data_IF_590406440463
#
_entry.id   IF_590406440463
#
_cell.length_a   1.000
_cell.length_b   1.000
_cell.length_c   1.000
_cell.angle_alpha   90.00
_cell.angle_beta   90.00
_cell.angle_gamma   90.00
#
_symmetry.space_group_name_H-M   'P 1'
#
loop_
_entity.id
_entity.type
_entity.pdbx_description
1 polymer ?
#
# COMPACT_ATOMS: atom_id res chain seq x y z
N UNK A 1 -0.81 23.04 11.26
CA UNK A 1 -0.91 24.10 10.31
C UNK A 1 -1.87 23.05 9.29
N UNK A 2 -1.60 21.98 8.69
CA UNK A 2 -2.59 21.77 7.72
C UNK A 2 -4.34 21.43 8.39
N UNK A 3 -5.05 21.81 9.34
CA UNK A 3 -6.29 21.97 9.90
C UNK A 3 -7.05 23.59 9.88
N UNK A 4 -5.66 24.24 10.38
CA UNK A 4 -6.01 25.83 9.76
C UNK A 4 -6.18 26.22 8.65
N UNK A 5 -5.06 25.45 7.60
CA UNK A 5 -5.73 25.47 6.53
C UNK A 5 -7.10 25.05 5.26
N UNK A 6 -7.16 24.71 6.29
CA UNK A 6 -9.14 23.73 6.03
C UNK A 6 -9.91 24.22 7.16
N UNK A 7 -9.60 25.17 7.78
CA UNK A 7 -10.74 26.28 8.26
C UNK A 7 -11.55 24.87 9.68
N UNK A 8 -10.47 24.03 9.89
CA UNK A 8 -10.64 23.39 10.67
C UNK A 8 -11.35 22.09 10.53
N UNK A 9 -11.56 21.73 9.32
CA UNK A 9 -12.56 20.96 9.02
C UNK A 9 -11.32 19.29 9.13
N UNK A 10 -11.81 18.56 9.59
CA UNK A 10 -11.44 17.36 9.83
C UNK A 10 -10.07 16.84 8.50
N UNK A 11 -8.96 15.52 9.20
CA UNK A 11 -8.21 15.35 7.96
C UNK A 11 -8.87 14.48 7.30
N UNK A 12 -9.07 13.83 6.45
CA UNK A 12 -9.48 12.49 5.70
C UNK A 12 -8.07 11.63 6.20
N UNK A 13 -7.13 11.75 7.16
CA UNK A 13 -6.33 10.86 7.42
C UNK A 13 -7.03 10.33 8.89
N UNK A 14 -7.00 10.85 9.52
CA UNK A 14 -8.16 10.11 10.35
C UNK A 14 -8.89 9.28 10.82
N UNK A 15 -9.46 9.10 9.28
CA UNK A 15 -10.04 7.82 9.19
C UNK A 15 -9.62 6.35 8.82
N UNK A 16 -7.97 6.89 8.83
CA UNK A 16 -7.27 5.50 8.50
C UNK A 16 -6.66 4.65 10.25
N UNK A 17 -7.03 5.35 10.71
CA UNK A 17 -7.48 4.82 12.29
C UNK A 17 -8.57 5.20 12.90
N UNK A 18 -9.77 4.39 12.43
CA UNK A 18 -11.20 4.40 12.29
C UNK A 18 -11.23 3.69 13.61
N UNK A 19 -10.66 2.60 14.09
CA UNK A 19 -10.58 2.00 15.39
C UNK A 19 -10.60 2.66 16.94
N UNK A 20 -9.95 3.88 16.39
CA UNK A 20 -9.50 4.67 17.60
C UNK A 20 -10.58 5.72 17.60
N UNK A 21 -11.42 6.24 16.50
CA UNK A 21 -12.34 7.06 17.13
C UNK A 21 -12.56 7.93 15.44
N UNK A 22 -13.64 8.87 15.34
CA UNK A 22 -13.82 9.52 14.39
C UNK A 22 -13.07 10.84 13.82
N UNK A 23 -12.42 11.21 15.58
CA UNK A 23 -11.75 12.92 15.31
C UNK A 23 -10.89 12.84 15.63
N UNK A 24 -9.24 13.46 15.57
CA UNK A 24 -8.20 13.29 15.51
C UNK A 24 -8.12 13.09 17.41
N UNK A 25 -8.60 14.15 18.01
CA UNK A 25 -8.77 14.21 19.25
C UNK A 25 -8.45 12.61 19.97
N UNK A 26 -9.93 12.21 19.30
CA UNK A 26 -10.33 10.40 19.92
C UNK A 26 -9.49 9.95 19.51
N UNK A 27 -8.71 9.81 18.47
CA UNK A 27 -7.83 8.59 18.02
C UNK A 27 -6.37 9.08 18.65
N UNK A 28 -5.84 10.17 19.12
CA UNK A 28 -4.77 10.61 20.02
C UNK A 28 -5.40 9.73 22.06
N UNK A 29 -6.41 10.23 22.51
CA UNK A 29 -7.10 10.02 23.20
C UNK A 29 -6.68 8.13 23.49
N UNK A 30 -7.67 8.05 22.49
CA UNK A 30 -7.76 6.29 22.84
C UNK A 30 -6.64 5.50 23.10
N UNK A 31 -5.60 6.13 21.62
CA UNK A 31 -4.26 5.35 21.46
C UNK A 31 -3.49 5.82 23.24
N UNK A 32 -3.85 6.48 23.84
CA UNK A 32 -3.40 6.47 25.22
C UNK A 32 -3.77 6.40 26.43
N UNK A 33 -5.48 5.92 26.71
CA UNK A 33 -5.79 5.29 27.29
C UNK A 33 -6.53 3.68 27.51
N UNK A 34 -6.95 3.85 26.15
CA UNK A 34 -6.57 1.94 25.90
C UNK A 34 -5.41 1.72 25.23
N UNK A 35 -4.58 1.36 25.81
CA UNK A 35 -3.42 0.23 25.85
C UNK A 35 -3.37 -1.22 25.06
N UNK A 36 -4.74 -1.98 25.23
CA UNK A 36 -4.98 -2.72 24.88
C UNK A 36 -5.08 -3.04 23.54
N UNK A 37 -5.79 -2.44 23.21
CA UNK A 37 -7.02 -1.66 21.86
C UNK A 37 -5.30 -1.37 21.03
N UNK A 38 -4.44 -0.58 21.36
CA UNK A 38 -3.21 -0.22 20.68
C UNK A 38 -2.47 -1.27 20.72
N UNK A 39 -1.93 -2.02 21.66
CA UNK A 39 -1.35 -3.46 21.23
C UNK A 39 -1.87 -4.53 20.51
N UNK A 40 -3.33 -4.31 20.65
CA UNK A 40 -3.75 -5.10 19.92
C UNK A 40 -3.68 -5.28 18.18
N UNK A 41 -3.98 -4.21 17.78
CA UNK A 41 -3.55 -3.78 16.65
C UNK A 41 -2.09 -3.53 16.12
N UNK A 42 -1.25 -3.13 17.13
CA UNK A 42 0.05 -3.09 16.33
C UNK A 42 0.27 -4.99 16.68
N UNK A 43 0.44 -6.06 17.51
CA UNK A 43 0.74 -6.72 17.66
C UNK A 43 -0.23 -7.71 17.43
N UNK A 44 -0.01 -7.88 15.36
CA UNK A 44 -0.99 -8.96 14.60
C UNK A 44 0.11 -9.43 13.61
N UNK A 45 -0.40 -10.46 13.45
CA UNK A 45 0.12 -11.46 12.21
C UNK A 45 0.77 -10.43 10.68
N UNK A 46 -0.03 -9.67 10.50
CA UNK A 46 0.28 -8.80 9.66
C UNK A 46 1.38 -7.70 9.71
N UNK A 47 1.36 -7.22 11.18
CA UNK A 47 3.08 -6.50 11.88
C UNK A 47 3.87 -7.23 11.58
N UNK A 48 4.13 -8.62 11.83
CA UNK A 48 4.61 -9.59 12.01
C UNK A 48 5.67 -9.49 10.05
N UNK A 49 4.58 -10.14 9.62
CA UNK A 49 5.01 -10.34 8.11
C UNK A 49 5.92 -8.54 7.30
N UNK A 50 5.37 -7.72 8.19
CA UNK A 50 5.83 -6.24 7.48
C UNK A 50 7.32 -6.57 8.17
N UNK A 51 7.62 -6.49 9.08
CA UNK A 51 8.63 -6.33 10.06
C UNK A 51 9.53 -7.33 9.22
N UNK A 52 9.15 -8.60 9.12
CA UNK A 52 9.66 -9.60 8.48
C UNK A 52 10.23 -9.19 6.79
N UNK A 53 9.46 -8.54 6.39
CA UNK A 53 9.76 -7.84 4.67
C UNK A 53 10.63 -6.87 4.62
N UNK A 54 10.40 -5.97 5.55
CA UNK A 54 11.69 -4.95 6.21
C UNK A 54 12.98 -5.56 6.50
N UNK A 55 12.94 -6.55 7.62
CA UNK A 55 14.35 -7.02 7.94
C UNK A 55 14.98 -8.31 7.06
N UNK A 56 14.28 -9.61 6.70
CA UNK A 56 14.63 -10.17 5.80
C UNK A 56 15.19 -10.06 4.90
N UNK A 57 15.43 -8.93 3.67
CA UNK A 57 16.63 -8.47 3.04
C UNK A 57 17.99 -8.18 3.16
N UNK A 58 17.80 -7.35 4.44
CA UNK A 58 19.09 -7.27 5.53
C UNK A 58 19.61 -8.36 6.34
N UNK A 59 19.28 -9.75 6.31
CA UNK A 59 20.00 -10.44 7.38
C UNK A 59 18.94 -10.18 8.59
N UNK A 60 18.36 -10.26 8.79
CA UNK A 60 18.09 -9.23 10.30
C UNK A 60 19.43 -8.36 11.16
N UNK A 61 20.09 -8.26 10.40
CA UNK A 61 21.52 -7.54 10.96
C UNK A 61 21.26 -6.16 11.62
N UNK A 62 20.09 -5.48 11.13
CA UNK A 62 19.58 -4.36 11.59
C UNK A 62 18.82 -4.28 13.38
N UNK A 63 19.05 -5.64 13.90
CA UNK A 63 18.60 -5.85 14.94
C UNK A 63 19.62 -6.01 15.87
N UNK A 64 21.04 -5.88 15.23
CA UNK A 64 22.07 -5.93 16.12
C UNK A 64 22.16 -4.19 16.37
N UNK A 65 22.09 -3.45 16.32
CA UNK A 65 22.05 -1.95 16.67
C UNK A 65 20.75 -1.57 16.72
N UNK A 66 20.00 -2.30 18.26
CA UNK A 66 18.72 -1.64 19.07
C UNK A 66 18.49 -0.32 18.55
N UNK A 67 19.19 0.43 19.08
CA UNK A 67 18.75 1.86 19.26
C UNK A 67 19.10 2.60 18.26
N UNK A 68 20.02 2.48 16.60
CA UNK A 68 19.54 3.03 15.57
C UNK A 68 18.38 2.31 14.74
N UNK A 69 17.86 1.63 15.27
CA UNK A 69 16.63 0.83 14.65
C UNK A 69 15.45 1.44 15.16
N UNK A 70 15.71 1.74 16.39
CA UNK A 70 14.43 2.79 17.43
C UNK A 70 13.83 3.71 16.98
N UNK A 71 14.95 4.22 16.56
CA UNK A 71 14.56 5.53 15.76
C UNK A 71 13.64 5.70 14.60
N UNK A 72 13.11 4.37 13.70
CA UNK A 72 12.25 4.21 12.86
C UNK A 72 10.89 3.53 13.44
N UNK A 73 10.67 3.58 15.10
CA UNK A 73 9.79 3.00 15.59
C UNK A 73 8.41 4.00 15.73
N UNK A 74 8.37 5.27 16.47
CA UNK A 74 7.46 5.62 15.97
C UNK A 74 6.74 5.80 14.29
N UNK A 75 7.58 5.25 13.39
CA UNK A 75 6.56 5.54 11.97
C UNK A 75 6.87 4.01 11.64
N UNK A 76 7.26 3.00 12.34
CA UNK A 76 6.66 1.91 12.00
C UNK A 76 5.45 1.64 12.69
N UNK A 77 5.44 2.06 13.91
CA UNK A 77 3.94 1.59 14.71
C UNK A 77 2.82 2.48 14.41
N UNK A 78 2.91 3.92 13.18
CA UNK A 78 1.81 4.87 12.64
C UNK A 78 1.83 3.59 11.38
N UNK A 79 2.41 3.15 10.98
CA UNK A 79 2.23 2.15 9.45
C UNK A 79 1.92 1.23 9.82
N UNK A 80 1.71 0.41 10.81
CA UNK A 80 1.30 -0.70 11.38
C UNK A 80 -0.10 -0.60 11.84
N UNK A 81 -0.64 1.02 12.48
CA UNK A 81 -1.61 1.06 12.44
C UNK A 81 -2.83 1.86 11.41
N UNK A 82 -1.93 2.02 10.20
CA UNK A 82 -2.73 2.50 9.00
C UNK A 82 -3.39 0.89 8.85
N UNK A 83 -5.20 1.11 8.38
CA UNK A 83 -5.41 0.56 7.71
C UNK A 83 -5.32 0.16 6.16
N UNK A 84 -5.40 1.34 5.54
CA UNK A 84 -4.67 1.30 4.15
C UNK A 84 -3.05 1.12 3.99
N UNK A 85 -2.40 1.32 4.28
CA UNK A 85 -1.05 0.90 3.96
C UNK A 85 -0.28 -0.02 4.78
N UNK A 86 -0.61 -0.93 5.52
CA UNK A 86 0.32 -1.98 5.71
C UNK A 86 0.65 -3.41 5.12
N UNK A 87 0.49 -2.82 4.13
CA UNK A 87 1.12 -4.02 2.57
C UNK A 87 2.53 -3.46 2.27
N UNK A 88 3.52 -4.14 2.97
CA UNK A 88 5.38 -3.76 2.81
C UNK A 88 5.89 -3.33 1.27
N UNK A 89 4.54 -3.73 0.12
CA UNK A 89 5.00 -3.28 -1.20
C UNK A 89 4.50 -2.33 -1.69
N UNK A 90 3.92 -1.51 -0.52
CA UNK A 90 3.53 -0.29 -0.82
C UNK A 90 4.77 1.31 -0.52
N UNK A 91 4.96 1.92 -1.05
CA UNK A 91 5.97 2.98 -1.26
C UNK A 91 5.57 3.62 0.51
N UNK A 92 4.65 3.57 1.05
CA UNK A 92 4.20 4.17 2.42
C UNK A 92 5.67 3.95 3.46
N UNK A 93 6.32 2.51 3.24
CA UNK A 93 7.94 2.18 4.06
C UNK A 93 8.66 3.24 3.62
N UNK A 94 8.95 3.73 2.44
CA UNK A 94 10.17 4.11 2.06
C UNK A 94 10.79 5.39 3.26
N UNK A 95 10.04 5.84 3.85
CA UNK A 95 10.96 6.60 4.66
C UNK A 95 11.77 5.75 5.92
N UNK A 96 11.16 4.55 5.96
CA UNK A 96 12.13 3.11 7.16
C UNK A 96 13.35 2.83 6.47
N UNK A 97 13.49 2.79 5.03
CA UNK A 97 14.39 2.23 4.53
C UNK A 97 15.57 2.41 5.19
N UNK A 98 15.91 3.77 4.95
CA UNK A 98 17.12 4.22 5.27
C UNK A 98 17.81 4.50 6.50
N UNK A 99 16.64 4.10 7.71
CA UNK A 99 16.68 3.86 9.29
C UNK A 99 16.80 2.30 9.09
N UNK A 100 16.27 1.43 8.70
CA UNK A 100 17.03 0.01 8.69
C UNK A 100 18.54 -0.37 7.79
N UNK A 101 18.60 0.55 6.97
CA UNK A 101 20.46 0.44 6.44
C UNK A 101 21.06 1.44 6.71
N UNK A 102 20.80 2.27 7.81
CA UNK A 102 21.74 2.64 8.80
C UNK A 102 21.69 1.33 10.16
N UNK A 103 20.86 1.14 10.59
CA UNK A 103 21.13 0.19 11.25
C UNK A 103 21.66 -1.09 11.02
N UNK A 104 21.51 -1.42 9.96
CA UNK A 104 22.13 -2.56 9.14
C UNK A 104 23.90 -2.81 8.97
N UNK A 105 24.09 -1.10 8.57
CA UNK A 105 25.68 -1.25 8.02
C UNK A 105 26.55 -1.22 9.43
N UNK A 106 25.64 -0.85 10.82
CA UNK A 106 26.51 -0.97 12.07
C UNK A 106 26.20 -2.59 12.70
N UNK A 107 25.36 -2.90 12.50
CA UNK A 107 24.84 -4.51 12.86
C UNK A 107 26.15 -5.36 12.00
N UNK A 108 25.93 -5.35 10.70
CA UNK A 108 27.06 -6.21 10.55
C UNK A 108 28.40 -5.93 11.02
N UNK A 109 28.84 -4.59 11.54
CA UNK A 109 30.29 -4.75 12.14
C UNK A 109 30.03 -5.23 13.47
N UNK A 110 28.64 -5.49 14.31
CA UNK A 110 28.44 -5.66 15.55
C UNK A 110 28.35 -7.10 15.44
N UNK A 111 28.15 -8.07 14.13
CA UNK A 111 27.90 -9.46 13.90
C UNK A 111 28.91 -10.16 13.87
N UNK A 112 30.07 -9.94 14.31
CA UNK A 112 31.67 -10.26 14.68
C UNK A 112 31.59 -10.89 16.11
N UNK A 113 31.17 -9.78 16.58
CA UNK A 113 31.79 -10.00 18.32
C UNK A 113 30.43 -10.73 18.62
N UNK A 114 29.30 -10.82 18.04
CA UNK A 114 27.87 -11.55 18.60
C UNK A 114 28.51 -13.20 18.30
N UNK A 115 29.27 -13.38 16.86
CA UNK A 115 29.53 -14.29 16.38
C UNK A 115 30.43 -14.78 17.32
N UNK A 116 31.44 -14.21 17.70
CA UNK A 116 32.70 -14.57 18.37
C UNK A 116 32.27 -15.34 20.21
N UNK A 117 31.59 -14.27 20.26
CA UNK A 117 30.72 -14.92 22.11
C UNK A 117 29.43 -15.95 21.89
N UNK A 118 28.88 -15.97 21.13
CA UNK A 118 27.97 -17.36 20.75
C UNK A 118 29.07 -18.53 20.68
N UNK A 119 29.89 -18.56 19.46
CA UNK A 119 30.89 -19.50 19.43
C UNK A 119 31.69 -19.68 20.86
N UNK A 120 32.13 -19.49 21.29
CA UNK A 120 33.10 -19.02 22.67
C UNK A 120 31.93 -20.07 23.50
N UNK A 121 30.90 -19.48 23.79
CA UNK A 121 30.21 -20.51 24.23
C UNK A 121 30.47 -22.01 24.05
N UNK A 122 30.57 -22.30 22.72
CA UNK A 122 30.56 -23.96 22.66
C UNK A 122 32.01 -24.37 22.53
N UNK A 123 33.07 -23.27 22.15
CA UNK A 123 34.62 -24.08 21.77
C UNK A 123 35.15 -23.42 23.13
N UNK A 124 36.15 -24.38 23.59
CA UNK A 124 37.54 -23.71 24.55
C UNK A 124 38.55 -23.33 24.15
N UNK A 125 38.70 -22.41 23.51
CA UNK A 125 40.00 -21.41 23.03
C UNK A 125 39.83 -20.35 23.23
N UNK A 126 41.47 -20.37 24.06
CA UNK A 126 41.99 -18.94 24.27
C UNK A 126 42.07 -17.98 23.50
N UNK A 127 42.09 -16.47 24.65
CA UNK A 127 41.73 -15.53 23.82
C UNK A 127 42.71 -14.66 22.74
N UNK A 128 42.16 -14.48 21.46
CA UNK A 128 42.95 -14.31 20.39
C UNK A 128 43.17 -12.47 20.25
N UNK A 129 44.15 -12.18 19.94
CA UNK A 129 45.04 -11.18 19.83
C UNK A 129 43.89 -10.31 19.03
N UNK A 130 43.50 -9.14 19.44
CA UNK A 130 43.04 -7.58 17.97
C UNK A 130 43.49 -7.70 17.00
N UNK A 131 43.82 -7.92 15.84
CA UNK A 131 44.57 -7.12 14.64
C UNK A 131 43.19 -6.86 13.80
N UNK A 132 43.65 -5.73 13.72
CA UNK A 132 43.02 -4.76 12.53
C UNK A 132 42.82 -4.86 11.38
N UNK A 133 42.44 -6.67 10.91
CA UNK A 133 42.25 -7.16 9.61
C UNK A 133 40.93 -7.41 9.51
N UNK A 134 40.23 -7.35 8.39
CA UNK A 134 38.67 -8.08 8.86
C UNK A 134 38.73 -9.55 8.76
N UNK A 135 37.69 -9.60 10.01
CA UNK A 135 37.92 -11.11 10.61
C UNK A 135 36.81 -11.71 9.87
N UNK A 136 37.09 -13.38 10.12
CA UNK A 136 36.28 -13.98 8.95
C UNK A 136 35.04 -13.91 9.62
N UNK A 137 34.55 -13.86 10.72
CA UNK A 137 32.95 -13.50 11.01
C UNK A 137 32.30 -11.84 10.57
N UNK A 138 33.35 -10.80 10.24
CA UNK A 138 32.85 -10.01 9.19
C UNK A 138 32.72 -9.94 8.05
N UNK A 139 33.74 -11.09 7.39
CA UNK A 139 32.92 -11.75 6.20
C UNK A 139 32.38 -12.20 5.60
N UNK A 140 31.55 -13.40 7.20
CA UNK A 140 30.33 -13.82 7.39
C UNK A 140 29.37 -12.75 7.06
N UNK A 141 29.12 -12.28 7.94
CA UNK A 141 28.17 -10.90 8.30
C UNK A 141 27.71 -10.35 6.97
N UNK A 142 28.96 -10.00 6.27
CA UNK A 142 28.94 -8.83 4.82
C UNK A 142 28.23 -10.07 3.94
N UNK A 143 28.89 -11.01 3.68
CA UNK A 143 27.99 -12.27 2.84
C UNK A 143 26.45 -12.73 3.05
N UNK A 144 26.49 -13.01 4.76
CA UNK A 144 25.34 -13.04 4.36
C UNK A 144 24.02 -12.24 4.36
N UNK A 145 24.50 -10.75 4.48
CA UNK A 145 23.86 -9.64 3.81
C UNK A 145 23.00 -10.01 2.38
N UNK A 146 24.38 -10.04 2.01
CA UNK A 146 24.41 -10.15 0.45
C UNK A 146 23.61 -11.47 0.15
N UNK A 147 23.74 -12.71 0.48
CA UNK A 147 23.01 -13.76 0.25
C UNK A 147 21.72 -13.67 0.64
N UNK A 148 21.35 -12.83 1.80
CA UNK A 148 19.64 -12.39 2.68
C UNK A 148 19.01 -11.72 1.14
N UNK A 149 19.71 -10.63 0.77
CA UNK A 149 19.10 -9.82 -0.04
C UNK A 149 18.95 -10.22 -1.68
N UNK A 150 19.79 -10.83 -1.81
CA UNK A 150 19.91 -11.53 -3.33
C UNK A 150 18.63 -12.87 -2.98
N UNK A 151 18.40 -13.81 -2.29
CA UNK A 151 17.60 -14.58 -1.87
C UNK A 151 15.86 -14.09 -1.99
N UNK A 152 16.17 -13.08 -1.41
CA UNK A 152 14.86 -12.23 -0.91
C UNK A 152 14.67 -11.25 -2.33
N UNK A 153 15.29 -10.46 -3.02
CA UNK A 153 15.23 -10.25 -4.61
C UNK A 153 14.81 -11.48 -5.40
N UNK A 154 15.02 -12.52 -5.62
CA UNK A 154 14.97 -13.52 -6.54
C UNK A 154 13.96 -14.07 -6.33
N UNK A 155 13.29 -14.20 -4.89
CA UNK A 155 12.14 -15.06 -4.56
C UNK A 155 11.06 -14.31 -4.29
N UNK A 156 11.44 -12.76 -4.10
CA UNK A 156 10.22 -11.87 -3.85
C UNK A 156 10.03 -10.80 -3.63
N UNK A 157 10.51 -10.42 -4.84
CA UNK A 157 10.52 -8.94 -5.35
C UNK A 157 9.41 -8.74 -6.69
N UNK A 158 9.38 -7.30 -6.87
CA UNK A 158 8.89 -7.38 -8.38
C UNK A 158 9.79 -6.89 -9.53
N UNK A 159 10.78 -7.02 -9.20
CA UNK A 159 12.06 -7.16 -10.11
C UNK A 159 11.83 -7.76 -11.49
N UNK A 160 12.50 -7.40 -12.52
CA UNK A 160 12.79 -8.45 -13.34
C UNK A 160 13.54 -9.38 -13.60
N UNK A 161 14.74 -9.52 -12.02
CA UNK A 161 15.15 -10.32 -11.71
C UNK A 161 14.81 -11.76 -10.75
N UNK A 162 13.38 -10.92 -10.20
CA UNK A 162 12.69 -12.03 -9.86
C UNK A 162 11.77 -13.11 -9.99
N UNK A 163 11.62 -14.25 -9.74
CA UNK A 163 10.62 -15.32 -10.21
C UNK A 163 9.25 -14.65 -9.95
N UNK A 164 9.27 -14.28 -8.88
CA UNK A 164 7.77 -13.44 -8.89
C UNK A 164 7.38 -12.76 -9.66
N UNK A 165 8.22 -12.20 -10.61
CA UNK A 165 7.39 -11.06 -11.60
C UNK A 165 7.45 -11.82 -13.02
N UNK A 166 7.79 -13.22 -13.05
CA UNK A 166 8.16 -14.19 -14.50
C UNK A 166 6.62 -15.26 -14.43
N UNK A 167 6.17 -15.55 -12.60
CA UNK A 167 5.45 -16.45 -12.73
C UNK A 167 3.83 -16.46 -12.59
N UNK A 168 3.30 -16.60 -13.91
CA UNK A 168 1.94 -16.62 -14.28
C UNK A 168 0.78 -16.79 -12.98
N UNK A 169 0.98 -17.52 -12.01
CA UNK A 169 0.45 -17.89 -10.91
C UNK A 169 0.73 -16.67 -9.93
N UNK A 170 1.93 -15.81 -10.09
CA UNK A 170 1.74 -14.46 -9.19
C UNK A 170 0.87 -13.43 -9.20
N UNK A 171 0.12 -13.07 -8.39
CA UNK A 171 -0.75 -11.60 -8.37
C UNK A 171 0.53 -10.39 -9.01
N UNK A 172 1.80 -10.89 -8.72
CA UNK A 172 3.14 -9.66 -9.43
C UNK A 172 3.64 -9.87 -10.53
N UNK A 173 3.12 -10.56 -11.41
CA UNK A 173 3.30 -11.14 -12.80
C UNK A 173 3.51 -10.06 -13.76
N UNK A 174 4.34 -9.88 -14.68
CA UNK A 174 4.08 -9.07 -15.76
C UNK A 174 3.21 -9.24 -16.60
N UNK A 175 2.74 -10.54 -16.79
CA UNK A 175 1.41 -10.73 -17.16
C UNK A 175 0.00 -10.45 -16.65
N UNK A 176 0.12 -9.74 -15.28
CA UNK A 176 -0.94 -9.01 -15.15
C UNK A 176 -1.02 -7.79 -14.65
N UNK A 177 0.23 -7.21 -13.88
CA UNK A 177 0.46 -6.01 -13.91
C UNK A 177 0.89 -4.80 -14.70
N UNK A 178 1.73 -5.93 -16.32
CA UNK A 178 2.05 -5.07 -17.55
C UNK A 178 1.44 -5.38 -18.83
N UNK A 179 1.07 -6.47 -18.71
CA UNK A 179 0.64 -7.06 -20.01
C UNK A 179 -0.82 -6.57 -20.25
N UNK A 180 -0.40 -5.93 -21.76
CA UNK A 180 -2.44 -5.81 -22.39
C UNK A 180 -3.42 -6.02 -21.78
N UNK A 181 -4.20 -5.65 -21.47
CA UNK A 181 -5.73 -6.42 -21.05
C UNK A 181 -6.80 -6.13 -22.02
N UNK A 182 -6.89 -6.80 -22.63
CA UNK A 182 -8.43 -6.77 -23.79
C UNK A 182 -9.22 -5.50 -23.44
N UNK A 183 -9.87 -5.54 -22.23
CA UNK A 183 -10.56 -4.46 -21.26
C UNK A 183 -9.99 -2.92 -21.82
N UNK A 184 -9.01 -2.88 -21.69
CA UNK A 184 -8.42 -1.51 -22.42
C UNK A 184 -8.46 -1.26 -24.13
N UNK A 185 -8.64 -2.42 -24.64
CA UNK A 185 -9.16 -1.93 -25.99
C UNK A 185 -10.35 -1.85 -26.20
N UNK A 186 -11.46 -1.93 -25.57
CA UNK A 186 -12.93 -1.43 -25.25
C UNK A 186 -12.83 -0.07 -25.02
N UNK A 187 -12.08 0.12 -24.13
CA UNK A 187 -12.26 1.98 -23.54
C UNK A 187 -12.01 3.25 -24.66
N UNK A 188 -11.55 2.95 -25.64
CA UNK A 188 -11.92 3.88 -26.66
C UNK A 188 -12.90 4.16 -27.27
N UNK A 189 -14.12 2.61 -27.06
CA UNK A 189 -15.44 2.98 -27.36
C UNK A 189 -16.23 3.74 -25.93
N UNK A 190 -15.77 3.60 -25.22
CA UNK A 190 -16.61 3.97 -24.28
C UNK A 190 -16.37 5.81 -24.06
N UNK A 191 -14.87 5.98 -24.68
CA UNK A 191 -15.10 7.46 -24.63
C UNK A 191 -15.63 8.34 -25.89
N UNK A 192 -15.21 7.36 -26.96
CA UNK A 192 -16.20 8.25 -27.91
C UNK A 192 -17.77 8.48 -27.58
N UNK A 193 -18.62 7.65 -26.73
CA UNK A 193 -19.86 8.21 -26.25
C UNK A 193 -19.73 9.30 -24.97
N UNK A 194 -18.44 9.96 -24.91
CA UNK A 194 -19.17 10.74 -23.77
C UNK A 194 -17.85 12.28 -24.52
N UNK A 195 -18.76 13.44 -24.64
CA UNK A 195 -18.10 14.29 -25.00
C UNK A 195 -17.12 14.95 -24.26
N UNK A 196 -16.40 15.70 -24.85
CA UNK A 196 -15.25 16.69 -23.72
C UNK A 196 -15.46 16.94 -22.58
N UNK A 197 -16.46 18.09 -22.70
CA UNK A 197 -17.26 19.18 -21.91
C UNK A 197 -18.02 18.51 -20.95
N UNK A 198 -18.12 16.90 -21.09
CA UNK A 198 -18.93 16.31 -20.23
C UNK A 198 -18.39 16.23 -18.78
N UNK A 199 -19.22 16.14 -17.36
CA UNK A 199 -18.63 16.02 -16.31
C UNK A 199 -18.84 14.66 -15.58
N UNK A 200 -17.80 13.51 -15.50
CA UNK A 200 -17.58 11.94 -15.42
C UNK A 200 -17.37 11.51 -14.04
N UNK A 201 -17.72 11.10 -13.70
CA UNK A 201 -17.94 9.98 -12.57
C UNK A 201 -17.51 8.17 -12.89
N UNK A 202 -16.58 8.28 -12.29
CA UNK A 202 -16.14 6.88 -13.05
C UNK A 202 -14.94 6.17 -11.43
N UNK A 203 -15.29 4.42 -11.64
CA UNK A 203 -14.52 3.98 -10.91
C UNK A 203 -12.59 3.99 -10.77
N UNK A 204 -11.98 3.76 -9.42
CA UNK A 204 -10.86 4.11 -9.01
C UNK A 204 -9.68 4.20 -10.39
N UNK A 205 -9.92 2.44 -10.95
CA UNK A 205 -8.79 2.17 -11.69
C UNK A 205 -8.97 2.68 -13.45
N UNK A 206 -9.95 3.21 -13.93
CA UNK A 206 -10.49 3.77 -15.13
C UNK A 206 -10.63 5.64 -15.09
N UNK A 207 -10.39 5.94 -13.57
CA UNK A 207 -11.15 7.61 -13.66
C UNK A 207 -9.61 8.51 -14.11
N UNK A 208 -8.35 8.27 -14.32
CA UNK A 208 -6.94 8.74 -14.66
C UNK A 208 -7.47 9.00 -16.29
N UNK A 209 -8.25 8.23 -16.75
CA UNK A 209 -8.50 8.01 -18.33
C UNK A 209 -9.59 9.32 -18.22
N UNK A 210 -10.65 9.67 -17.76
CA UNK A 210 -11.42 11.35 -17.59
C UNK A 210 -11.08 12.33 -17.33
N UNK A 211 -9.56 12.52 -16.82
CA UNK A 211 -9.09 13.57 -16.27
C UNK A 211 -8.80 14.77 -17.38
N UNK A 212 -9.71 14.87 -18.50
CA UNK A 212 -9.37 15.21 -19.44
C UNK A 212 -10.83 15.98 -19.72
N UNK A 213 -11.62 15.68 -19.00
CA UNK A 213 -12.89 16.27 -19.39
C UNK A 213 -13.17 17.56 -18.65
N UNK A 214 -14.47 18.09 -18.69
CA UNK A 214 -14.53 19.34 -18.02
C UNK A 214 -14.34 19.01 -16.12
N UNK A 215 -14.71 18.11 -15.86
CA UNK A 215 -14.56 17.36 -14.41
C UNK A 215 -14.07 16.15 -14.32
N UNK A 216 -13.99 15.07 -13.65
CA UNK A 216 -13.83 14.15 -13.28
C UNK A 216 -13.96 13.48 -11.55
N UNK A 217 -14.75 12.94 -11.57
CA UNK A 217 -15.11 12.44 -10.37
C UNK A 217 -14.66 11.03 -9.89
N UNK A 218 -14.41 11.02 -8.45
CA UNK A 218 -14.33 9.45 -8.46
C UNK A 218 -15.22 8.42 -8.12
N UNK A 219 -16.39 7.27 -8.68
CA UNK A 219 -17.24 6.68 -8.55
C UNK A 219 -17.20 5.28 -7.13
N UNK A 220 -17.15 5.69 -5.91
CA UNK A 220 -16.81 4.45 -5.21
C UNK A 220 -17.60 5.30 -3.58
N UNK A 221 -17.98 4.52 -2.82
CA UNK A 221 -18.55 4.62 -1.33
C UNK A 221 -17.83 5.24 -0.77
N UNK A 222 -16.67 6.08 -1.29
CA UNK A 222 -15.84 7.00 -0.78
C UNK A 222 -16.43 8.02 0.01
N UNK A 223 -17.39 8.62 1.01
CA UNK A 223 -17.88 9.92 1.38
C UNK A 223 -16.94 10.75 1.04
N UNK A 224 -17.32 11.47 -0.16
CA UNK A 224 -16.45 13.21 -0.17
C UNK A 224 -17.65 14.66 -0.10
N UNK A 225 -16.67 15.59 0.04
CA UNK A 225 -17.43 16.88 0.28
C UNK A 225 -18.38 17.09 -0.72
N UNK A 226 -17.47 17.19 -2.08
CA UNK A 226 -17.95 17.34 -3.06
C UNK A 226 -19.90 16.85 -3.53
N UNK A 227 -19.40 15.49 -2.87
CA UNK A 227 -21.21 14.94 -3.13
C UNK A 227 -21.80 14.69 -1.68
N UNK A 228 -21.77 16.30 -0.71
CA UNK A 228 -21.80 16.60 0.35
C UNK A 228 -21.62 15.56 1.67
N UNK A 229 -20.78 14.32 1.40
CA UNK A 229 -19.96 13.08 2.36
C UNK A 229 -21.51 12.78 2.32
N UNK A 230 -22.46 11.86 1.44
CA UNK A 230 -23.42 10.99 1.09
C UNK A 230 -22.72 9.95 0.20
N UNK A 231 -23.09 8.93 -0.30
CA UNK A 231 -23.07 7.89 -0.90
C UNK A 231 -23.57 7.90 -2.05
N UNK A 232 -23.21 9.17 -3.26
CA UNK A 232 -23.99 9.67 -4.08
C UNK A 232 -22.79 9.85 -5.24
N UNK A 233 -23.25 10.13 -6.69
CA UNK A 233 -22.16 11.33 -7.59
C UNK A 233 -23.02 12.80 -6.95
N UNK A 234 -21.51 13.69 -7.38
CA UNK A 234 -21.85 15.01 -7.76
C UNK A 234 -23.55 14.97 -8.41
N UNK A 235 -24.25 16.51 -8.07
CA UNK A 235 -25.37 16.97 -8.65
C UNK A 235 -25.12 16.98 -9.75
N UNK A 236 -24.26 17.78 -10.32
CA UNK A 236 -23.51 18.24 -11.88
C UNK A 236 -22.72 17.29 -12.68
N UNK A 237 -23.07 16.34 -12.60
CA UNK A 237 -22.81 14.37 -13.28
C UNK A 237 -23.41 14.30 -14.19
N UNK A 238 -22.78 14.38 -15.46
CA UNK A 238 -23.04 14.18 -17.02
C UNK A 238 -23.28 12.37 -17.38
N UNK A 239 -21.85 11.93 -16.51
CA UNK A 239 -21.64 10.51 -16.99
C UNK A 239 -21.62 9.73 -15.67
N UNK A 240 -21.68 8.49 -16.21
CA UNK A 240 -21.07 7.48 -14.60
C UNK A 240 -20.67 6.19 -15.70
N UNK A 241 -19.05 6.23 -15.57
CA UNK A 241 -18.36 4.80 -15.95
C UNK A 241 -17.93 3.98 -15.05
N UNK A 242 -18.38 2.25 -15.13
CA UNK A 242 -18.30 1.71 -14.50
C UNK A 242 -17.82 0.82 -15.02
N UNK A 243 -16.27 0.39 -14.25
CA UNK A 243 -15.41 -0.87 -14.92
C UNK A 243 -15.94 -2.01 -14.12
N UNK A 244 -15.94 -3.20 -14.48
CA UNK A 244 -17.29 -4.54 -14.31
C UNK A 244 -16.28 -5.55 -14.06
N UNK A 245 -15.46 -5.62 -14.97
CA UNK A 245 -13.65 -6.25 -14.61
C UNK A 245 -12.79 -5.93 -13.52
N UNK A 246 -12.78 -4.89 -13.57
CA UNK A 246 -11.47 -4.53 -12.05
C UNK A 246 -11.84 -5.97 -11.01
N UNK A 247 -10.44 -6.23 -9.99
CA UNK A 247 -10.83 -6.75 -8.82
C UNK A 247 -11.35 -6.06 -7.37
N UNK A 248 -11.07 -4.80 -7.69
CA UNK A 248 -12.25 -4.36 -6.59
C UNK A 248 -13.19 -3.54 -6.95
N UNK A 249 -14.25 -3.92 -8.24
CA UNK A 249 -15.60 -3.15 -9.08
C UNK A 249 -16.45 -4.30 -7.93
N UNK A 250 -17.55 -3.68 -7.33
CA UNK A 250 -18.20 -4.77 -6.93
C UNK A 250 -19.05 -4.59 -7.78
N UNK A 251 -19.64 -3.56 -8.65
CA UNK A 251 -20.32 -4.01 -9.25
C UNK A 251 -20.18 -4.14 -11.08
N UNK A 252 -20.76 -5.19 -11.11
CA UNK A 252 -20.47 -6.69 -12.02
C UNK A 252 -21.88 -6.13 -13.01
N UNK A 253 -22.83 -6.05 -12.74
CA UNK A 253 -23.79 -5.50 -14.08
C UNK A 253 -24.67 -4.22 -13.89
N UNK A 254 -25.14 -4.03 -14.86
CA UNK A 254 -26.35 -2.63 -14.87
C UNK A 254 -27.27 -2.46 -13.47
N UNK A 255 -28.19 -3.94 -13.19
CA UNK A 255 -28.58 -3.97 -11.81
C UNK A 255 -28.26 -3.60 -10.85
N UNK A 256 -27.01 -3.80 -10.70
CA UNK A 256 -26.01 -3.52 -9.51
C UNK A 256 -25.64 -2.25 -9.36
N UNK A 257 -26.03 -1.04 -10.47
CA UNK A 257 -25.49 -0.14 -10.33
C UNK A 257 -26.73 0.78 -9.39
N UNK A 258 -26.23 1.40 -8.41
CA UNK A 258 -27.17 2.62 -7.79
C UNK A 258 -28.19 3.21 -8.09
N UNK A 259 -27.31 3.98 -9.38
CA UNK A 259 -28.35 4.79 -9.68
C UNK A 259 -29.12 4.55 -10.74
N UNK A 260 -29.34 3.43 -11.65
CA UNK A 260 -30.58 2.71 -11.85
C UNK A 260 -31.67 2.03 -11.13
N UNK A 261 -31.14 1.55 -9.58
CA UNK A 261 -32.11 1.15 -8.94
C UNK A 261 -32.78 2.11 -8.47
N UNK A 262 -32.12 3.34 -7.90
CA UNK A 262 -32.89 4.38 -6.85
C UNK A 262 -33.00 5.41 -7.53
N UNK A 263 -32.52 6.06 -8.60
CA UNK A 263 -32.96 6.92 -9.69
C UNK A 263 -32.86 6.78 -11.03
N UNK A 264 -33.56 5.55 -11.23
CA UNK A 264 -34.33 5.41 -12.90
C UNK A 264 -34.51 6.40 -13.82
N UNK A 265 -35.46 7.37 -13.41
CA UNK A 265 -35.65 8.23 -14.25
C UNK A 265 -34.81 9.83 -14.50
N UNK A 266 -33.43 9.61 -13.58
CA UNK A 266 -32.49 10.48 -13.95
C UNK A 266 -31.64 10.18 -14.53
N UNK A 267 -31.27 8.87 -14.84
CA UNK A 267 -30.42 7.95 -15.81
C UNK A 267 -30.54 7.06 -16.67
N UNK A 268 -30.33 7.27 -17.65
CA UNK A 268 -30.44 5.68 -18.87
C UNK A 268 -28.59 4.95 -19.01
N UNK A 269 -28.87 3.61 -19.00
CA UNK A 269 -28.11 2.97 -19.71
C UNK A 269 -28.15 2.75 -20.74
N UNK A 270 -26.58 3.52 -21.68
CA UNK A 270 -25.98 3.19 -22.75
C UNK A 270 -26.13 2.55 -23.22
N UNK A 271 -26.17 1.77 -24.32
CA UNK A 271 -26.09 0.88 -25.07
C UNK A 271 -24.53 0.06 -24.87
N UNK A 272 -24.53 -1.33 -24.52
CA UNK A 272 -23.03 -2.12 -24.32
C UNK A 272 -22.44 -2.42 -25.86
N UNK A 273 -21.47 -1.75 -26.09
CA UNK A 273 -20.79 -2.28 -27.04
C UNK A 273 -19.19 -2.49 -26.81
N UNK A 274 -19.03 -2.89 -24.82
CA UNK A 274 -17.64 -3.54 -24.50
C UNK A 274 -17.52 -4.80 -23.73
N UNK A 275 -18.67 -5.92 -24.47
CA UNK A 275 -18.78 -6.84 -24.00
C UNK A 275 -18.75 -7.01 -22.86
N UNK A 276 -19.47 -6.54 -21.81
CA UNK A 276 -19.47 -6.47 -20.60
C UNK A 276 -18.35 -5.81 -19.71
N UNK A 277 -17.62 -5.30 -20.73
CA UNK A 277 -16.02 -4.68 -19.30
C UNK A 277 -16.54 -3.15 -19.23
N UNK A 278 -17.94 -2.87 -20.08
CA UNK A 278 -18.20 -1.52 -19.02
C UNK A 278 -19.56 -1.53 -18.72
N UNK A 279 -20.09 -0.45 -18.01
CA UNK A 279 -21.53 -0.02 -17.36
C UNK A 279 -21.32 1.75 -17.78
N UNK A 280 -22.12 1.80 -18.77
CA UNK A 280 -21.85 3.74 -19.08
C UNK A 280 -23.47 4.10 -18.59
N UNK A 281 -23.61 4.96 -17.52
CA UNK A 281 -24.39 5.62 -17.88
C UNK A 281 -24.61 7.16 -18.08
N UNK A 282 -25.69 7.79 -18.65
CA UNK A 282 -26.10 8.98 -18.85
C UNK A 282 -27.20 9.65 -18.26
N UNK A 283 -26.64 11.30 -17.95
CA UNK A 283 -27.81 12.02 -17.56
C UNK A 283 -29.04 12.09 -18.35
N UNK A 284 -30.06 11.91 -18.13
CA UNK A 284 -31.28 12.23 -18.63
C UNK A 284 -31.17 13.63 -18.78
#
# INVERSE_FOLDING_TARGET
MIPWFRGGAELHYVRYFSKFGDTMGEVVWNMLTNPSLLFGELLTTKTTLYALSMLAPVGFLALLSPGRLAVGLPLFGILCLNELAADPRHHFHAPLVPVVFWATSIGVSRAGKVFDTLCSRFTVSSPHRVTSSPTPADSFARQFVWASSLTTALFLSMSPAGITFWDAGSSLSLWRLYAHDPRADQFPKVLAKIPRESRVASTDFVHPRFTHHERSYDYSHYRRRIAGYEDRVPDDTDFIVIDTRHPYSDIKSPSQARELQTEPDRWELLPDDTDGDFIVLRRK
#
